data_IF_089034468347
#
_entry.id   IF_089034468347
#
_cell.length_a   1.000
_cell.length_b   1.000
_cell.length_c   1.000
_cell.angle_alpha   90.00
_cell.angle_beta   90.00
_cell.angle_gamma   90.00
#
_symmetry.space_group_name_H-M   'P 1'
#
loop_
_entity.id
_entity.type
_entity.pdbx_description
1 polymer ?
#
# COMPACT_ATOMS: atom_id res chain seq x y z
N UNK A 1 2.35 -43.29 0.59
CA UNK A 1 2.18 -42.42 -0.18
C UNK A 1 0.70 -41.42 0.45
N UNK A 2 0.83 -40.77 1.13
CA UNK A 2 -0.44 -39.58 1.70
C UNK A 2 -0.31 -38.33 1.14
N UNK A 3 -0.75 -38.10 -0.28
CA UNK A 3 -0.82 -36.78 -0.71
C UNK A 3 -1.30 -35.93 0.43
N UNK A 4 -0.17 -34.90 0.98
CA UNK A 4 -0.61 -33.94 2.00
C UNK A 4 -1.95 -32.62 0.77
N UNK A 5 -2.67 -32.29 1.71
CA UNK A 5 -3.86 -31.94 1.21
C UNK A 5 -3.27 -30.30 1.94
N UNK A 6 -3.06 -29.45 0.79
CA UNK A 6 -3.58 -28.04 1.28
C UNK A 6 -2.76 -26.75 2.35
N UNK A 7 -1.93 -26.62 2.27
CA UNK A 7 -0.98 -25.24 2.68
C UNK A 7 -1.79 -23.92 2.07
N UNK A 8 -2.70 -23.98 1.68
CA UNK A 8 -3.26 -22.92 0.36
C UNK A 8 -3.59 -21.39 1.69
N UNK A 9 -4.29 -21.02 3.02
CA UNK A 9 -4.05 -20.38 3.46
C UNK A 9 -3.27 -19.15 4.10
N UNK A 10 -1.88 -20.01 4.06
CA UNK A 10 -0.58 -19.23 5.00
C UNK A 10 -0.37 -18.82 3.72
N UNK A 11 0.00 -19.14 2.48
CA UNK A 11 0.88 -18.68 1.30
C UNK A 11 0.02 -17.47 0.86
N UNK A 12 -1.12 -17.53 1.07
CA UNK A 12 -2.05 -15.88 0.28
C UNK A 12 -1.99 -14.88 1.39
N UNK A 13 -2.27 -15.31 2.97
CA UNK A 13 -1.96 -14.43 3.92
C UNK A 13 -0.23 -13.91 4.15
N UNK A 14 0.94 -14.18 3.51
CA UNK A 14 2.09 -13.84 3.54
C UNK A 14 2.30 -13.07 2.21
N UNK A 15 1.45 -13.43 0.89
CA UNK A 15 1.43 -12.37 -0.28
C UNK A 15 0.63 -10.80 0.10
N UNK A 16 -0.38 -11.16 0.55
CA UNK A 16 -1.38 -9.74 1.33
C UNK A 16 -0.47 -8.77 1.97
N UNK A 17 0.69 -9.73 3.31
CA UNK A 17 1.28 -8.95 4.14
C UNK A 17 2.05 -8.01 3.18
N UNK A 18 2.89 -8.91 1.96
CA UNK A 18 4.03 -8.60 1.37
C UNK A 18 3.81 -7.26 0.90
N UNK A 19 2.52 -7.43 0.05
CA UNK A 19 1.76 -6.04 -0.38
C UNK A 19 1.65 -5.04 0.14
N UNK A 20 1.12 -5.45 1.47
CA UNK A 20 0.37 -4.39 2.14
C UNK A 20 1.68 -3.43 3.06
N UNK A 21 3.22 -3.98 3.15
CA UNK A 21 4.29 -3.53 3.66
C UNK A 21 4.68 -2.67 2.06
N UNK A 22 5.02 -2.98 1.38
CA UNK A 22 5.09 -2.00 -0.09
C UNK A 22 4.53 -1.18 -0.29
N UNK A 23 3.17 -0.78 -0.28
CA UNK A 23 1.93 0.52 0.34
C UNK A 23 2.87 1.36 0.91
N UNK A 24 3.08 0.49 2.91
CA UNK A 24 3.13 1.50 3.50
C UNK A 24 4.72 1.96 3.13
N UNK A 25 5.69 1.29 2.78
CA UNK A 25 6.87 1.44 2.29
C UNK A 25 7.31 2.78 1.66
N UNK A 26 5.97 2.49 0.31
CA UNK A 26 6.56 4.00 -0.96
C UNK A 26 5.40 4.81 -0.24
N UNK A 27 4.15 5.26 0.92
CA UNK A 27 3.85 6.00 1.38
C UNK A 27 4.63 6.80 2.68
N UNK A 28 5.73 6.32 3.55
CA UNK A 28 6.77 6.47 3.92
C UNK A 28 7.33 7.63 3.62
N UNK A 29 8.73 6.66 2.40
CA UNK A 29 9.57 7.11 1.10
C UNK A 29 8.91 8.64 1.12
N UNK A 30 7.35 8.33 -0.15
CA UNK A 30 7.87 9.63 -0.55
C UNK A 30 7.31 10.48 0.72
N UNK A 31 6.60 10.75 1.79
CA UNK A 31 6.18 11.75 2.97
C UNK A 31 7.29 12.31 3.36
N UNK A 32 8.89 11.31 3.72
CA UNK A 32 9.78 12.19 4.06
C UNK A 32 11.10 12.32 2.83
N UNK A 33 10.96 12.38 1.39
CA UNK A 33 11.59 13.12 0.17
C UNK A 33 10.86 14.25 -0.03
N UNK A 34 9.51 14.58 0.22
CA UNK A 34 8.43 15.57 -0.04
C UNK A 34 8.30 16.26 0.84
N UNK A 35 8.83 16.16 2.19
CA UNK A 35 8.27 16.50 3.44
C UNK A 35 6.98 16.67 3.71
N UNK A 36 6.05 16.32 2.71
CA UNK A 36 4.58 16.23 2.62
C UNK A 36 3.86 15.25 4.11
N UNK A 37 2.73 15.53 3.97
CA UNK A 37 1.70 15.06 5.16
C UNK A 37 0.88 13.91 4.33
N UNK A 38 0.79 13.37 5.34
CA UNK A 38 -0.70 12.25 5.05
C UNK A 38 -2.12 12.89 4.32
N UNK A 39 -2.15 13.66 4.93
CA UNK A 39 -3.06 14.92 4.72
C UNK A 39 -3.19 15.34 2.64
N UNK A 40 -1.74 15.87 2.43
CA UNK A 40 -1.59 15.98 1.48
C UNK A 40 -1.53 14.67 0.15
N UNK A 41 -0.84 13.54 0.74
CA UNK A 41 -1.35 12.18 0.13
C UNK A 41 -2.65 12.16 -0.39
N UNK A 42 -3.67 11.85 0.77
CA UNK A 42 -4.86 11.90 1.07
C UNK A 42 -5.85 12.31 0.13
N UNK A 43 -5.81 14.12 -0.09
CA UNK A 43 -5.56 14.81 -1.29
C UNK A 43 -5.43 14.12 -2.47
N UNK A 44 -4.58 13.75 -2.96
CA UNK A 44 -4.25 13.72 -4.13
C UNK A 44 -5.08 12.54 -4.76
N UNK A 45 -5.01 11.61 -3.85
CA UNK A 45 -5.86 10.15 -4.15
C UNK A 45 -6.95 10.27 -3.85
N UNK A 46 -7.71 11.64 -3.16
CA UNK A 46 -9.29 11.38 -2.73
C UNK A 46 -9.22 10.42 -1.93
N UNK A 47 -8.47 10.10 -0.86
CA UNK A 47 -8.27 9.20 0.12
C UNK A 47 -8.22 9.52 1.52
N UNK A 48 -9.20 9.53 2.83
CA UNK A 48 -9.17 10.19 3.65
C UNK A 48 -7.81 9.76 4.76
N UNK A 49 -7.09 10.89 4.92
CA UNK A 49 -5.86 10.41 5.89
C UNK A 49 -5.87 9.21 7.10
N UNK A 50 -6.97 9.19 7.47
CA UNK A 50 -7.48 8.46 8.58
C UNK A 50 -7.54 6.61 8.08
N UNK A 51 -7.43 6.92 6.49
CA UNK A 51 -7.32 5.40 5.94
C UNK A 51 -5.86 5.31 5.70
N UNK A 52 -4.74 6.20 5.44
CA UNK A 52 -3.52 6.18 5.04
C UNK A 52 -2.67 5.48 6.66
N UNK A 53 -3.49 6.55 7.92
CA UNK A 53 -2.61 6.29 9.19
C UNK A 53 -3.44 4.67 9.84
N UNK A 54 -4.43 4.60 9.49
CA UNK A 54 -4.72 2.79 9.18
C UNK A 54 -3.88 1.56 8.80
N UNK A 55 -3.66 2.13 7.40
CA UNK A 55 -2.94 1.48 6.64
C UNK A 55 -1.50 1.40 7.28
N UNK A 56 -1.08 2.61 7.78
CA UNK A 56 0.71 2.94 8.14
C UNK A 56 0.63 1.46 9.40
N UNK A 57 -0.41 2.20 10.49
CA UNK A 57 -0.29 1.22 11.78
C UNK A 57 -0.54 -0.32 11.62
N UNK A 58 -1.01 -0.96 10.39
CA UNK A 58 -1.24 -2.26 10.33
C UNK A 58 -3.21 -2.63 11.05
N UNK A 59 -3.20 -1.64 11.49
CA UNK A 59 -4.96 -1.90 11.56
C UNK A 59 -5.29 -2.12 10.71
N UNK A 60 -5.30 -1.54 8.96
CA UNK A 60 -5.87 -2.09 7.94
C UNK A 60 -5.17 -3.53 7.44
N UNK A 61 -6.17 -4.32 7.16
CA UNK A 61 -4.93 -5.66 6.62
C UNK A 61 -5.11 -5.52 5.14
N UNK A 62 -6.18 -5.08 4.59
CA UNK A 62 -6.15 -5.34 3.31
C UNK A 62 -6.56 -3.62 3.04
N UNK A 63 -6.65 -3.79 1.34
CA UNK A 63 -6.66 -2.42 1.08
C UNK A 63 -8.15 -2.71 -0.15
N UNK A 64 -9.04 -1.78 -0.76
CA UNK A 64 -9.83 -2.05 -1.44
C UNK A 64 -9.44 -1.51 -2.84
N UNK A 65 -9.70 -2.33 -3.63
CA UNK A 65 -9.21 -2.78 -5.31
C UNK A 65 -9.24 -1.20 -5.81
N UNK A 66 -10.08 -0.39 -5.39
CA UNK A 66 -10.38 1.83 -5.87
C UNK A 66 -9.08 2.07 -5.25
N UNK A 67 -9.16 1.71 -3.66
CA UNK A 67 -8.03 2.77 -3.16
C UNK A 67 -6.78 2.15 -3.97
N UNK A 68 -6.48 0.85 -3.51
CA UNK A 68 -4.95 0.36 -4.40
C UNK A 68 -4.68 1.02 -5.82
N UNK A 69 -5.75 0.69 -6.62
CA UNK A 69 -5.46 1.64 -8.31
C UNK A 69 -5.07 3.09 -8.05
N UNK A 70 -5.44 3.87 -6.97
CA UNK A 70 -5.34 4.78 -6.72
C UNK A 70 -3.95 5.52 -6.34
N UNK A 71 -3.06 4.24 -5.08
CA UNK A 71 -1.91 4.39 -4.83
C UNK A 71 -1.45 3.73 -5.67
N UNK A 72 -1.35 3.29 -6.57
CA UNK A 72 -0.78 2.90 -7.99
C UNK A 72 -0.86 3.62 -8.70
N UNK A 73 -1.73 4.43 -9.54
CA UNK A 73 -1.34 4.94 -10.56
C UNK A 73 -0.38 6.32 -9.63
N UNK A 74 -0.33 6.51 -8.14
CA UNK A 74 -0.15 7.97 -7.58
C UNK A 74 1.52 7.63 -7.50
N UNK A 75 1.68 6.19 -7.54
CA UNK A 75 3.26 5.54 -6.77
C UNK A 75 3.89 5.68 -9.08
N UNK A 76 3.22 5.20 -9.55
CA UNK A 76 3.29 5.43 -11.01
C UNK A 76 3.76 6.49 -11.96
N UNK A 77 3.41 8.18 -11.11
CA UNK A 77 3.74 9.13 -11.56
C UNK A 77 4.46 9.44 -11.13
N UNK A 78 4.78 9.37 -9.67
CA UNK A 78 6.21 9.56 -8.90
C UNK A 78 7.37 9.41 -9.52
N UNK A 79 6.94 7.63 -10.22
CA UNK A 79 8.48 7.17 -10.96
C UNK A 79 8.85 7.85 -12.09
N UNK A 80 7.79 8.40 -12.66
CA UNK A 80 7.95 9.02 -13.86
C UNK A 80 8.41 10.26 -14.08
N UNK A 81 8.27 10.75 -12.93
CA UNK A 81 8.53 12.27 -12.61
C UNK A 81 10.18 12.03 -12.27
N UNK A 82 10.73 11.52 -11.29
CA UNK A 82 11.90 11.05 -10.53
C UNK A 82 12.86 10.88 -12.04
N UNK A 83 12.45 10.15 -13.09
CA UNK A 83 13.35 10.11 -14.28
C UNK A 83 13.23 11.29 -15.17
N UNK A 84 13.08 12.45 -14.93
CA UNK A 84 12.87 13.67 -15.75
C UNK A 84 13.64 14.68 -15.40
#
# INVERSE_FOLDING_TARGET
MKTEEIQTPQLNQQQVNKYINWYQQKILQYNEENRCSLRDIGKEIELFPSNLSKLLTGKRKSLSGETRNKLEKRIERQEVVNLL
#
